data_IF_502733323080
#
_entry.id   IF_502733323080
#
_cell.length_a   1.000
_cell.length_b   1.000
_cell.length_c   1.000
_cell.angle_alpha   90.00
_cell.angle_beta   90.00
_cell.angle_gamma   90.00
#
_symmetry.space_group_name_H-M   'P 1'
#
loop_
_entity.id
_entity.type
_entity.pdbx_description
1 polymer ?
#
# COMPACT_ATOMS: atom_id res chain seq x y z
N UNK A 1 9.89 9.09 14.87
CA UNK A 1 11.03 8.01 15.87
C UNK A 1 11.81 6.80 14.97
N UNK A 2 12.67 6.48 15.70
CA UNK A 2 13.54 5.12 15.15
C UNK A 2 12.61 3.93 15.67
N UNK A 3 12.75 3.14 14.70
CA UNK A 3 11.46 1.91 15.48
C UNK A 3 12.66 1.13 15.92
N UNK A 4 12.42 1.14 17.65
CA UNK A 4 13.45 0.10 18.22
C UNK A 4 14.10 -1.12 17.86
N UNK A 5 13.29 -1.31 17.25
CA UNK A 5 13.80 -3.10 16.78
C UNK A 5 15.33 -2.79 15.67
N UNK A 6 15.33 -2.12 15.19
CA UNK A 6 16.53 -1.58 14.32
C UNK A 6 17.83 -1.99 14.73
N UNK A 7 18.19 -3.04 14.35
CA UNK A 7 19.82 -3.40 15.32
C UNK A 7 20.23 -3.42 14.25
N UNK A 8 21.58 -2.50 14.60
CA UNK A 8 22.86 -2.43 13.28
C UNK A 8 23.39 -4.18 12.81
N UNK A 9 23.58 -4.60 13.49
CA UNK A 9 24.55 -6.00 13.49
C UNK A 9 23.78 -7.29 12.48
N UNK A 10 21.89 -7.08 12.22
CA UNK A 10 21.23 -7.19 11.43
C UNK A 10 21.23 -7.16 10.07
N UNK A 11 21.58 -7.94 9.05
CA UNK A 11 21.38 -7.46 8.01
C UNK A 11 20.06 -7.73 6.77
N UNK A 12 19.03 -8.06 8.31
CA UNK A 12 17.57 -7.37 7.59
C UNK A 12 17.25 -6.59 8.73
N UNK A 13 16.06 -5.68 8.25
CA UNK A 13 15.69 -4.72 9.20
C UNK A 13 13.97 -5.17 8.71
N UNK A 14 13.18 -5.51 9.52
CA UNK A 14 11.84 -6.39 9.77
C UNK A 14 11.16 -4.68 8.78
N UNK A 15 10.11 -4.89 7.42
CA UNK A 15 9.25 -3.95 6.87
C UNK A 15 10.48 -2.87 6.35
N UNK A 16 11.44 -2.73 6.69
CA UNK A 16 12.44 -1.32 5.79
C UNK A 16 12.97 -1.99 4.25
N UNK A 17 14.35 -2.49 5.10
CA UNK A 17 15.13 -3.09 4.27
C UNK A 17 16.12 -4.33 4.19
N UNK A 18 15.99 -5.15 3.18
CA UNK A 18 17.06 -6.30 3.16
C UNK A 18 18.46 -6.00 2.13
N UNK A 19 19.54 -6.62 3.09
CA UNK A 19 20.87 -6.02 2.76
C UNK A 19 21.80 -7.39 1.37
N UNK A 20 20.55 -7.82 0.55
CA UNK A 20 20.72 -8.90 -0.17
C UNK A 20 21.23 -8.34 -1.79
N UNK A 21 21.72 -9.00 -2.70
CA UNK A 21 22.37 -8.54 -3.88
C UNK A 21 21.34 -8.27 -4.83
N UNK A 22 21.63 -7.66 -6.05
CA UNK A 22 20.56 -7.64 -7.21
C UNK A 22 19.99 -9.11 -7.96
N UNK A 23 18.72 -8.95 -7.64
CA UNK A 23 18.08 -10.37 -8.35
C UNK A 23 17.77 -11.38 -7.36
N UNK A 24 18.41 -11.30 -5.92
CA UNK A 24 18.18 -11.93 -5.11
C UNK A 24 17.07 -12.19 -4.17
N UNK A 25 16.06 -12.98 -3.94
CA UNK A 25 14.87 -12.50 -3.14
C UNK A 25 14.91 -12.33 -1.25
N UNK A 26 13.84 -11.71 -1.66
CA UNK A 26 14.24 -11.42 0.39
C UNK A 26 14.27 -12.30 1.12
N UNK A 27 13.63 -13.06 0.95
CA UNK A 27 13.59 -14.56 1.80
C UNK A 27 14.93 -15.46 1.79
N UNK A 28 15.78 -15.24 1.01
CA UNK A 28 17.09 -15.57 0.60
C UNK A 28 18.14 -14.82 1.19
N UNK A 29 18.18 -14.82 2.10
CA UNK A 29 19.44 -14.02 3.10
C UNK A 29 20.18 -15.47 3.90
N UNK A 30 21.25 -16.11 2.79
CA UNK A 30 21.94 -17.03 3.17
C UNK A 30 23.87 -15.65 2.54
N UNK A 31 25.03 -16.14 3.49
CA UNK A 31 25.87 -15.60 3.47
C UNK A 31 26.59 -14.86 2.12
N UNK A 32 26.30 -15.86 1.51
CA UNK A 32 26.37 -15.27 -0.36
C UNK A 32 25.57 -14.60 -1.09
N UNK A 33 24.70 -14.85 -0.78
CA UNK A 33 23.51 -13.76 -1.30
C UNK A 33 23.25 -12.09 -0.30
N UNK A 34 23.96 -12.19 0.34
CA UNK A 34 24.25 -11.01 0.67
C UNK A 34 25.01 -9.81 0.24
N UNK A 35 24.95 -8.66 0.16
CA UNK A 35 26.06 -7.27 -0.30
C UNK A 35 27.47 -7.79 0.27
N UNK A 36 27.97 -7.61 -0.92
CA UNK A 36 29.42 -8.11 -0.59
C UNK A 36 30.27 -7.16 1.27
N UNK A 37 30.87 -8.03 1.05
CA UNK A 37 31.40 -7.55 2.79
C UNK A 37 31.83 -6.22 3.02
N UNK A 38 32.25 -5.94 1.60
CA UNK A 38 33.07 -4.78 1.82
C UNK A 38 32.52 -3.50 1.90
N UNK A 39 31.09 -3.61 1.48
CA UNK A 39 30.13 -2.28 1.61
C UNK A 39 28.98 -2.59 2.08
N UNK A 40 28.70 -3.70 2.92
CA UNK A 40 27.81 -3.90 3.89
C UNK A 40 27.42 -3.05 4.75
N UNK A 41 28.97 -3.00 5.68
CA UNK A 41 28.17 -1.95 6.74
C UNK A 41 28.30 -0.37 6.27
N UNK A 42 28.76 -0.16 4.92
CA UNK A 42 28.37 1.38 4.31
C UNK A 42 26.97 1.45 4.24
N UNK A 43 26.39 0.21 3.46
CA UNK A 43 25.29 0.14 2.97
C UNK A 43 23.86 0.06 4.30
N UNK A 44 24.21 -0.42 5.27
CA UNK A 44 23.44 -0.20 6.33
C UNK A 44 23.81 1.45 6.94
N UNK A 45 25.00 1.82 7.08
CA UNK A 45 25.31 3.42 7.78
C UNK A 45 23.91 4.70 6.73
N UNK A 46 24.18 4.28 5.74
CA UNK A 46 23.67 4.93 4.29
C UNK A 46 22.22 5.00 4.42
N UNK A 47 22.06 3.52 4.27
CA UNK A 47 20.43 3.73 4.36
C UNK A 47 20.04 4.18 5.76
N UNK A 48 20.56 4.10 6.88
CA UNK A 48 19.91 4.75 7.94
C UNK A 48 20.35 6.54 7.82
N UNK A 49 21.43 6.80 7.83
CA UNK A 49 21.44 7.88 7.36
C UNK A 49 20.05 8.50 6.43
N UNK A 50 19.95 8.19 4.80
CA UNK A 50 19.17 8.53 4.62
C UNK A 50 17.80 8.58 5.24
N UNK A 51 17.31 7.12 6.12
CA UNK A 51 16.24 6.93 6.66
C UNK A 51 15.56 8.55 7.59
N UNK A 52 16.59 8.79 8.14
CA UNK A 52 16.70 9.94 9.27
C UNK A 52 16.69 11.08 8.57
N UNK A 53 17.07 11.33 7.51
CA UNK A 53 17.26 13.14 6.60
C UNK A 53 16.30 12.92 5.73
N UNK A 54 15.64 11.86 5.26
CA UNK A 54 15.09 12.23 3.86
C UNK A 54 13.53 11.53 4.06
N UNK A 55 12.38 11.46 3.76
CA UNK A 55 11.11 10.97 3.26
C UNK A 55 11.75 9.96 2.87
N UNK A 56 12.75 9.14 2.29
CA UNK A 56 12.76 8.34 1.08
C UNK A 56 12.33 7.01 1.49
N UNK A 57 11.29 6.17 0.88
CA UNK A 57 11.58 4.74 1.44
C UNK A 57 13.18 4.25 1.41
N UNK A 58 13.81 3.12 2.27
CA UNK A 58 14.38 2.41 2.74
C UNK A 58 15.11 1.52 1.58
N UNK A 59 13.73 0.77 1.03
CA UNK A 59 13.86 -0.14 -0.07
C UNK A 59 14.08 0.73 -1.42
N UNK A 60 13.64 1.89 -1.50
CA UNK A 60 14.32 2.53 -2.67
C UNK A 60 15.69 2.95 -3.15
N UNK A 61 16.50 3.24 -1.52
CA UNK A 61 17.77 3.39 -1.43
C UNK A 61 18.47 3.01 -1.51
N UNK A 62 18.12 1.18 -1.25
CA UNK A 62 19.28 0.27 -1.47
C UNK A 62 19.54 -0.32 -2.55
N UNK A 63 18.47 0.14 -3.59
CA UNK A 63 18.69 -0.31 -4.92
C UNK A 63 19.63 0.56 -5.87
N UNK A 64 20.66 2.09 -5.41
CA UNK A 64 21.47 2.37 -5.52
C UNK A 64 22.90 1.65 -5.32
N UNK A 65 22.65 1.33 -3.96
CA UNK A 65 23.88 0.68 -3.28
C UNK A 65 24.27 -1.15 -4.41
N UNK A 66 22.74 -1.35 -4.86
CA UNK A 66 22.80 -2.75 -5.40
C UNK A 66 23.12 -2.81 -6.76
N UNK A 67 23.06 -1.46 -7.44
CA UNK A 67 23.87 -1.20 -8.58
C UNK A 67 24.99 -1.23 -8.67
N UNK A 68 25.58 -0.32 -7.82
CA UNK A 68 27.05 0.08 -7.67
C UNK A 68 27.65 -0.95 -7.01
N UNK A 69 27.43 -1.54 -6.53
CA UNK A 69 28.15 -3.00 -6.01
C UNK A 69 28.11 -3.88 -7.58
N UNK A 70 26.97 -4.17 -8.26
CA UNK A 70 27.07 -5.01 -9.66
C UNK A 70 28.22 -3.93 -10.36
N UNK A 71 28.13 -3.25 -10.60
CA UNK A 71 29.30 -2.55 -11.40
C UNK A 71 30.71 -3.10 -11.10
N UNK A 72 31.07 -2.32 -9.75
CA UNK A 72 32.14 -2.64 -8.89
C UNK A 72 32.93 -3.78 -9.49
N UNK A 73 31.97 -5.02 -9.04
CA UNK A 73 32.22 -6.33 -9.47
C UNK A 73 32.44 -7.05 -10.36
N UNK A 74 32.07 -6.46 -11.57
CA UNK A 74 31.56 -6.76 -13.13
C UNK A 74 33.20 -6.21 -13.40
N UNK A 75 33.63 -4.73 -13.02
CA UNK A 75 34.62 -4.00 -13.34
C UNK A 75 36.21 -4.54 -13.26
N UNK A 76 35.74 -4.16 -11.36
CA UNK A 76 36.84 -4.34 -10.84
C UNK A 76 36.82 -6.10 -9.98
N UNK A 77 36.35 -6.60 -9.86
CA UNK A 77 36.35 -7.86 -9.33
C UNK A 77 35.92 -7.55 -7.37
N UNK A 78 36.14 -6.45 -7.28
CA UNK A 78 35.90 -6.19 -5.69
C UNK A 78 35.14 -5.15 -5.29
N UNK A 79 34.63 -4.38 -4.57
CA UNK A 79 33.83 -3.25 -3.67
C UNK A 79 34.80 -2.20 -3.40
N UNK A 80 35.21 -1.06 -4.09
CA UNK A 80 35.87 0.12 -3.24
C UNK A 80 35.06 1.08 -3.68
N UNK A 81 34.46 1.63 -2.81
CA UNK A 81 33.43 3.23 -3.54
C UNK A 81 34.94 4.22 -3.73
N UNK A 82 35.77 4.38 -2.97
CA UNK A 82 37.17 5.22 -3.54
C UNK A 82 37.71 5.02 -4.72
N UNK A 83 37.46 4.02 -5.14
CA UNK A 83 38.13 3.93 -6.86
C UNK A 83 36.75 4.00 -7.79
N UNK A 84 36.20 4.28 -7.59
CA UNK A 84 34.37 4.71 -8.62
C UNK A 84 35.11 6.10 -9.16
N UNK A 85 34.24 5.90 -10.79
CA UNK A 85 34.50 7.22 -11.39
C UNK A 85 33.35 7.41 -12.02
N UNK A 86 32.95 8.75 -12.61
CA UNK A 86 31.76 8.88 -13.39
C UNK A 86 31.08 7.89 -14.09
N UNK A 87 31.76 7.01 -15.12
CA UNK A 87 31.49 5.77 -16.30
C UNK A 87 30.85 4.81 -15.12
N UNK A 88 30.92 4.83 -13.73
CA UNK A 88 30.50 3.45 -12.69
C UNK A 88 28.89 4.12 -12.89
N UNK A 89 28.48 5.16 -12.55
CA UNK A 89 27.26 5.45 -12.73
C UNK A 89 26.54 5.26 -14.01
N UNK A 90 27.13 5.72 -14.88
CA UNK A 90 26.48 5.75 -16.74
C UNK A 90 25.95 4.41 -16.85
N UNK A 91 27.23 3.57 -16.24
CA UNK A 91 27.05 2.00 -16.45
C UNK A 91 26.37 1.50 -15.61
N UNK A 92 25.92 2.28 -14.18
CA UNK A 92 25.07 1.68 -13.78
C UNK A 92 23.23 1.60 -13.43
N UNK A 93 23.41 2.75 -14.34
CA UNK A 93 22.14 3.57 -15.07
C UNK A 93 21.46 2.95 -16.44
N UNK A 94 22.62 2.67 -17.59
CA UNK A 94 22.54 1.45 -18.27
C UNK A 94 21.75 0.10 -17.87
N UNK A 95 22.81 -0.60 -17.05
CA UNK A 95 22.13 -1.63 -16.46
C UNK A 95 20.95 -2.04 -16.07
N UNK A 96 20.50 -0.84 -15.00
CA UNK A 96 19.20 -0.57 -14.42
C UNK A 96 17.99 -0.26 -15.57
N UNK A 97 18.11 0.15 -16.80
CA UNK A 97 17.39 0.49 -17.69
C UNK A 97 17.00 -1.21 -18.49
N UNK A 98 18.02 -1.93 -18.92
CA UNK A 98 17.53 -2.95 -19.22
C UNK A 98 16.82 -4.20 -18.00
N UNK A 99 17.37 -3.58 -17.00
CA UNK A 99 16.84 -4.95 -15.49
C UNK A 99 15.68 -4.72 -15.38
N UNK A 100 15.22 -3.01 -15.61
CA UNK A 100 14.20 -2.60 -14.66
C UNK A 100 12.94 -2.12 -15.88
N UNK A 101 11.46 -2.01 -15.42
CA UNK A 101 10.80 -1.23 -16.12
C UNK A 101 11.23 0.52 -16.15
N UNK A 102 10.93 0.64 -17.02
CA UNK A 102 10.72 2.62 -17.44
C UNK A 102 10.84 3.44 -15.72
N UNK A 103 9.51 3.31 -15.19
CA UNK A 103 9.34 3.77 -14.04
C UNK A 103 10.10 3.28 -12.97
N UNK A 104 10.64 2.33 -12.25
CA UNK A 104 11.99 1.82 -11.88
C UNK A 104 13.20 2.22 -11.53
N UNK A 105 13.56 2.07 -13.31
CA UNK A 105 14.86 2.29 -13.87
C UNK A 105 15.03 3.72 -13.50
N UNK A 106 13.91 4.94 -14.11
CA UNK A 106 14.38 6.10 -13.47
C UNK A 106 14.46 6.53 -11.56
N UNK A 107 13.08 5.75 -10.66
CA UNK A 107 13.94 5.52 -9.36
C UNK A 107 14.84 5.53 -9.00
N UNK A 108 15.25 4.18 -9.42
CA UNK A 108 17.01 3.68 -9.51
C UNK A 108 17.83 4.88 -10.01
N UNK A 109 17.56 5.57 -11.28
CA UNK A 109 18.83 6.64 -11.56
C UNK A 109 18.59 7.60 -10.36
N UNK A 110 17.39 7.80 -9.96
CA UNK A 110 17.54 9.50 -9.16
C UNK A 110 18.41 8.79 -7.66
N UNK A 111 18.39 7.71 -7.27
CA UNK A 111 19.08 7.09 -5.90
C UNK A 111 20.36 6.97 -6.77
N UNK A 112 20.74 6.68 -7.45
CA UNK A 112 22.06 6.87 -7.91
C UNK A 112 22.70 8.26 -8.13
N UNK A 113 21.52 9.20 -8.13
CA UNK A 113 22.57 10.51 -7.98
C UNK A 113 22.43 10.95 -7.12
N UNK A 114 21.44 10.43 -5.86
CA UNK A 114 21.65 10.88 -4.21
C UNK A 114 22.65 10.09 -3.39
N UNK A 115 22.61 8.56 -4.45
CA UNK A 115 24.37 8.25 -3.46
C UNK A 115 25.52 8.89 -3.84
N UNK A 116 26.38 9.15 -5.16
CA UNK A 116 26.83 9.99 -5.50
C UNK A 116 26.95 11.24 -4.68
N UNK A 117 25.93 12.57 -4.82
CA UNK A 117 26.06 13.66 -4.11
C UNK A 117 26.45 13.10 -2.50
N UNK A 118 26.39 12.28 -1.36
CA UNK A 118 26.11 11.89 -0.70
C UNK A 118 27.80 11.85 -0.07
N UNK A 119 28.37 10.34 -1.32
CA UNK A 119 29.93 10.05 -0.88
C UNK A 119 30.87 11.54 -1.32
N UNK A 120 30.25 12.60 -2.16
CA UNK A 120 30.96 14.02 -2.70
C UNK A 120 30.85 14.53 -1.88
N UNK A 121 30.34 14.31 -0.62
CA UNK A 121 29.42 15.33 0.10
C UNK A 121 30.27 15.00 1.92
N UNK A 122 30.69 13.46 2.02
CA UNK A 122 31.49 12.76 2.36
C UNK A 122 32.85 12.76 1.85
N UNK A 123 33.47 13.38 1.36
CA UNK A 123 34.78 13.22 0.79
C UNK A 123 35.16 12.27 -0.17
N UNK A 124 34.54 10.99 0.16
CA UNK A 124 34.81 9.45 -0.42
C UNK A 124 35.03 9.59 -1.32
N UNK A 125 34.75 10.70 -2.50
CA UNK A 125 35.35 10.53 -3.77
C UNK A 125 35.05 11.88 -4.45
N UNK A 126 35.95 12.14 -5.16
CA UNK A 126 36.04 13.48 -5.97
C UNK A 126 35.59 13.24 -7.28
N UNK A 127 34.88 13.32 -7.59
CA UNK A 127 34.12 13.45 -8.96
C UNK A 127 33.07 14.42 -9.16
N UNK A 128 33.25 15.02 -10.17
CA UNK A 128 32.03 16.25 -10.59
C UNK A 128 30.60 15.66 -10.52
N UNK A 129 29.69 16.51 -10.80
CA UNK A 129 28.27 16.36 -10.48
C UNK A 129 27.78 15.60 -11.77
N UNK A 130 26.98 14.34 -11.46
CA UNK A 130 26.69 13.57 -12.29
C UNK A 130 24.50 13.75 -12.62
N UNK A 131 24.61 13.33 -13.76
CA UNK A 131 22.77 13.87 -14.13
C UNK A 131 22.51 12.51 -14.59
N UNK A 132 21.38 12.36 -13.80
CA UNK A 132 20.92 11.18 -14.42
C UNK A 132 20.24 11.06 -15.64
N UNK A 133 20.89 9.69 -16.62
CA UNK A 133 20.57 9.71 -17.99
C UNK A 133 18.96 9.10 -18.17
N UNK A 134 19.06 8.81 -17.28
CA UNK A 134 17.43 8.01 -17.39
C UNK A 134 16.29 9.06 -17.14
N UNK A 135 15.58 9.48 -18.29
CA UNK A 135 14.63 10.06 -18.29
C UNK A 135 13.47 9.76 -17.15
N UNK A 136 12.47 10.26 -16.94
CA UNK A 136 11.17 10.39 -16.04
C UNK A 136 10.23 9.56 -17.04
N UNK A 137 9.60 8.68 -17.12
CA UNK A 137 8.34 7.96 -18.14
C UNK A 137 7.32 8.98 -18.44
N UNK A 138 6.66 9.44 -19.08
CA UNK A 138 5.70 10.06 -19.98
C UNK A 138 4.35 9.03 -18.31
N UNK A 139 3.28 10.00 -17.67
CA UNK A 139 2.48 9.67 -17.36
C UNK A 139 1.38 9.03 -18.43
N UNK A 140 1.28 8.14 -18.61
CA UNK A 140 0.28 7.38 -19.69
C UNK A 140 -1.22 7.74 -18.87
N UNK A 141 -1.69 8.34 -17.91
CA UNK A 141 -3.01 8.62 -17.72
C UNK A 141 -3.00 10.17 -18.12
N UNK A 142 -1.96 10.71 -18.33
CA UNK A 142 -2.58 12.12 -18.22
C UNK A 142 -2.12 12.76 -19.84
N UNK A 143 -1.39 11.88 -20.46
CA UNK A 143 -1.25 11.54 -22.33
C UNK A 143 -2.38 11.54 -23.30
N UNK A 144 -3.23 12.36 -24.23
CA UNK A 144 -3.49 11.84 -25.06
C UNK A 144 -3.42 10.92 -26.32
N UNK A 145 -2.71 10.42 -26.31
CA UNK A 145 -2.46 9.82 -27.69
C UNK A 145 -3.05 8.13 -27.67
N UNK A 146 -3.34 7.38 -28.69
CA UNK A 146 -4.10 6.23 -28.75
C UNK A 146 -3.20 5.17 -27.70
N UNK A 147 -2.03 4.75 -27.92
CA UNK A 147 -1.46 3.86 -26.59
C UNK A 147 -1.91 4.33 -25.33
N UNK A 148 -1.94 5.29 -24.96
CA UNK A 148 -2.58 5.94 -23.85
C UNK A 148 -4.26 5.55 -22.95
N UNK A 149 -4.87 5.54 -24.29
CA UNK A 149 -6.40 5.45 -23.95
C UNK A 149 -6.28 3.73 -24.50
N UNK A 150 -5.90 3.38 -24.97
CA UNK A 150 -5.61 1.71 -25.05
C UNK A 150 -5.42 1.22 -23.22
N UNK A 151 -4.15 1.93 -23.06
CA UNK A 151 -3.88 1.86 -21.65
C UNK A 151 -4.52 2.32 -20.50
N UNK A 152 -5.64 3.42 -20.73
CA UNK A 152 -6.47 3.56 -20.29
C UNK A 152 -7.96 2.69 -20.17
N UNK A 153 -8.53 1.86 -21.11
CA UNK A 153 -9.19 1.01 -21.33
C UNK A 153 -8.94 0.02 -20.72
N UNK A 154 -7.61 -0.90 -20.77
CA UNK A 154 -7.44 -2.25 -20.49
C UNK A 154 -7.26 -1.60 -18.79
N UNK A 155 -7.58 -0.63 -18.26
CA UNK A 155 -7.85 -0.83 -16.83
C UNK A 155 -9.41 -0.81 -16.32
N UNK A 156 -10.21 -0.38 -17.35
CA UNK A 156 -11.36 0.01 -16.92
C UNK A 156 -11.89 -1.72 -16.56
N UNK A 157 -12.77 -1.61 -15.72
CA UNK A 157 -13.46 -3.25 -14.95
C UNK A 157 -14.19 -3.83 -16.17
N UNK A 158 -14.47 -5.00 -17.09
CA UNK A 158 -15.25 -5.74 -17.60
C UNK A 158 -16.58 -5.25 -17.43
N UNK A 159 -17.67 -4.76 -18.41
CA UNK A 159 -18.49 -4.32 -18.00
C UNK A 159 -19.57 -5.62 -17.81
N UNK A 160 -19.79 -6.53 -18.61
CA UNK A 160 -20.74 -7.75 -17.65
C UNK A 160 -19.87 -7.95 -16.21
N UNK A 161 -19.01 -8.05 -15.74
CA UNK A 161 -18.22 -7.62 -14.83
C UNK A 161 -19.25 -6.87 -13.64
N UNK A 162 -19.34 -5.86 -14.16
CA UNK A 162 -19.94 -4.60 -13.30
C UNK A 162 -21.45 -5.40 -13.20
N UNK A 163 -21.95 -5.51 -14.16
CA UNK A 163 -23.47 -6.54 -14.25
C UNK A 163 -23.44 -7.21 -12.83
N UNK A 164 -22.73 -8.56 -13.90
CA UNK A 164 -22.74 -9.35 -12.60
C UNK A 164 -22.87 -8.83 -11.33
N UNK A 165 -21.88 -8.03 -11.19
CA UNK A 165 -21.93 -7.77 -9.65
C UNK A 165 -23.49 -6.93 -8.73
N UNK A 166 -23.63 -6.16 -9.82
CA UNK A 166 -25.20 -5.32 -9.65
C UNK A 166 -26.29 -6.43 -9.58
N UNK A 167 -26.31 -7.05 -10.34
CA UNK A 167 -27.33 -8.42 -10.39
C UNK A 167 -26.88 -9.20 -8.87
N UNK A 168 -26.01 -9.54 -8.35
CA UNK A 168 -25.80 -10.11 -7.11
C UNK A 168 -25.84 -9.56 -5.75
N UNK A 169 -25.69 -7.77 -5.99
CA UNK A 169 -25.98 -7.11 -5.16
C UNK A 169 -27.54 -6.38 -4.87
N UNK A 170 -28.14 -6.86 -6.63
CA UNK A 170 -29.68 -6.74 -5.63
C UNK A 170 -30.63 -7.71 -5.41
N UNK A 171 -29.98 -8.98 -5.29
CA UNK A 171 -30.86 -10.24 -4.31
C UNK A 171 -30.98 -10.27 -2.89
N UNK A 172 -31.44 -10.44 -2.66
CA UNK A 172 -32.06 -10.61 -0.83
C UNK A 172 -31.01 -11.19 -0.25
N UNK A 173 -30.67 -11.06 0.85
CA UNK A 173 -29.31 -11.28 2.18
C UNK A 173 -29.40 -12.42 2.25
N UNK A 174 -30.60 -13.29 2.37
CA UNK A 174 -30.79 -14.41 2.79
C UNK A 174 -30.37 -15.25 1.52
N UNK A 175 -30.13 -15.39 0.56
CA UNK A 175 -29.84 -16.03 -0.59
C UNK A 175 -28.15 -15.92 -1.63
N UNK A 176 -27.56 -15.29 -0.73
CA UNK A 176 -26.08 -14.38 -0.62
C UNK A 176 -25.32 -15.19 0.90
N UNK A 177 -24.06 -15.35 0.50
CA UNK A 177 -23.15 -15.74 1.39
C UNK A 177 -22.51 -14.34 1.71
N UNK A 178 -22.25 -14.38 3.04
CA UNK A 178 -21.37 -13.05 3.93
C UNK A 178 -20.43 -12.62 2.97
N UNK A 179 -19.81 -13.52 2.03
CA UNK A 179 -18.79 -12.71 0.86
C UNK A 179 -19.38 -12.08 0.03
N UNK A 180 -20.18 -12.82 -0.27
CA UNK A 180 -21.06 -11.95 -1.63
C UNK A 180 -21.60 -10.85 -0.93
N UNK A 181 -22.31 -10.49 0.17
CA UNK A 181 -22.89 -9.44 0.59
C UNK A 181 -21.29 -8.29 0.84
N UNK A 182 -20.45 -8.75 1.57
CA UNK A 182 -19.24 -7.94 1.51
C UNK A 182 -18.55 -7.42 0.23
N UNK A 183 -17.97 -7.95 -0.45
CA UNK A 183 -17.89 -7.60 -1.62
C UNK A 183 -18.63 -7.10 -3.01
N UNK A 184 -19.90 -7.31 -2.67
CA UNK A 184 -20.80 -6.26 -3.77
C UNK A 184 -21.26 -4.87 -3.33
N UNK A 185 -21.03 -4.98 -2.04
CA UNK A 185 -21.20 -3.53 -0.85
C UNK A 185 -20.06 -2.67 -0.96
N UNK A 186 -18.88 -3.36 -0.88
CA UNK A 186 -17.59 -2.82 -1.19
C UNK A 186 -17.22 -2.59 -2.32
N UNK A 187 -17.39 -2.93 -3.35
CA UNK A 187 -17.31 -2.47 -4.96
C UNK A 187 -18.31 -1.49 -5.42
N UNK A 188 -19.71 -1.22 -4.96
CA UNK A 188 -20.91 -0.66 -4.14
C UNK A 188 -20.55 0.92 -4.18
N UNK A 189 -19.85 1.08 -3.21
CA UNK A 189 -19.18 2.01 -2.53
C UNK A 189 -18.09 2.51 -3.47
N UNK A 190 -17.33 1.67 -3.74
CA UNK A 190 -15.63 2.63 -4.12
C UNK A 190 -16.51 2.42 -6.06
N UNK A 191 -17.61 2.26 -6.45
CA UNK A 191 -17.93 2.75 -7.95
C UNK A 191 -18.53 4.19 -7.86
N UNK A 192 -19.34 4.41 -6.43
CA UNK A 192 -20.33 5.41 -5.86
C UNK A 192 -19.24 6.31 -5.71
N UNK A 193 -18.34 6.33 -5.08
CA UNK A 193 -17.13 6.99 -4.67
C UNK A 193 -15.96 6.92 -4.84
N UNK A 194 -15.06 6.78 -6.07
CA UNK A 194 -13.91 6.57 -6.17
C UNK A 194 -12.81 6.58 -5.23
N UNK A 195 -12.12 5.46 -4.56
CA UNK A 195 -11.42 5.71 -4.00
C UNK A 195 -10.23 4.36 -3.66
N UNK A 196 -8.95 4.53 -2.88
CA UNK A 196 -8.43 3.31 -2.82
C UNK A 196 -8.97 1.83 -2.54
N UNK A 197 -8.84 0.54 -2.21
CA UNK A 197 -9.89 -0.42 -1.87
C UNK A 197 -9.23 -0.77 -0.69
N UNK A 198 -7.99 -0.22 -0.49
CA UNK A 198 -7.59 -0.16 1.18
C UNK A 198 -7.93 1.23 2.15
N UNK A 199 -8.88 1.79 1.73
CA UNK A 199 -9.39 3.17 2.40
C UNK A 199 -10.59 2.84 3.07
N UNK A 200 -11.35 2.14 2.37
CA UNK A 200 -12.32 1.54 2.52
C UNK A 200 -12.55 0.44 3.85
N UNK A 201 -10.95 0.23 4.23
CA UNK A 201 -11.28 -0.42 5.98
C UNK A 201 -11.12 0.50 7.06
N UNK A 202 -10.63 2.14 6.94
CA UNK A 202 -11.21 2.76 7.27
C UNK A 202 -12.14 3.62 7.71
N UNK A 203 -13.23 3.18 6.70
CA UNK A 203 -14.44 3.76 6.83
C UNK A 203 -15.50 3.49 8.11
N UNK A 204 -15.91 4.68 9.12
CA UNK A 204 -16.10 4.57 10.17
C UNK A 204 -17.77 4.15 9.70
N UNK A 205 -18.51 3.73 11.02
CA UNK A 205 -19.76 3.49 10.73
C UNK A 205 -20.83 4.44 10.75
N UNK A 206 -20.69 5.78 11.26
CA UNK A 206 -20.75 6.76 10.65
C UNK A 206 -20.51 7.66 9.73
N UNK A 207 -19.92 6.85 8.67
CA UNK A 207 -19.64 7.63 7.49
C UNK A 207 -20.64 8.62 6.26
N UNK A 208 -21.39 8.43 6.44
CA UNK A 208 -22.39 9.25 5.98
C UNK A 208 -22.58 10.49 6.37
N UNK A 209 -22.40 11.24 5.43
CA UNK A 209 -22.97 12.85 5.51
C UNK A 209 -24.07 13.51 4.64
N UNK A 210 -24.50 13.71 5.28
CA UNK A 210 -26.04 14.67 4.31
C UNK A 210 -25.74 15.74 4.84
N UNK A 211 -26.16 16.87 3.40
CA UNK A 211 -25.93 18.61 3.47
C UNK A 211 -27.49 18.89 3.06
N UNK A 212 -28.46 20.12 3.11
CA UNK A 212 -29.07 20.80 2.35
C UNK A 212 -28.14 21.93 1.71
N UNK A 213 -28.22 21.59 0.42
CA UNK A 213 -27.63 22.42 -0.55
C UNK A 213 -28.98 23.43 -1.49
N UNK A 214 -28.89 24.18 -1.61
CA UNK A 214 -29.72 24.99 -2.36
C UNK A 214 -29.24 24.58 -4.02
N UNK A 215 -29.75 24.18 -4.75
CA UNK A 215 -29.54 24.39 -6.15
C UNK A 215 -30.33 25.60 -6.78
N UNK A 216 -29.46 26.14 -7.25
CA UNK A 216 -29.91 27.28 -8.42
C UNK A 216 -30.36 26.55 -9.40
N UNK A 217 -32.05 26.64 -9.05
CA UNK A 217 -33.52 26.60 -9.81
C UNK A 217 -32.67 27.04 -11.44
N UNK A 218 -33.54 26.32 -12.22
CA UNK A 218 -32.74 26.64 -13.64
C UNK A 218 -33.62 27.97 -14.53
N UNK A 219 -34.11 28.54 -13.37
CA UNK A 219 -34.67 30.16 -13.46
C UNK A 219 -33.62 31.16 -13.42
N UNK A 220 -31.96 30.69 -12.76
CA UNK A 220 -30.77 31.46 -13.41
C UNK A 220 -30.12 31.35 -14.83
N UNK A 221 -30.55 30.60 -15.58
CA UNK A 221 -30.25 30.36 -16.69
C UNK A 221 -31.67 30.74 -17.46
N UNK A 222 -32.36 31.57 -17.12
CA UNK A 222 -33.24 31.85 -17.96
C UNK A 222 -34.90 31.59 -18.15
N UNK A 223 -35.16 30.54 -17.77
CA UNK A 223 -35.86 29.59 -17.63
C UNK A 223 -36.89 30.00 -16.29
N UNK A 224 -38.14 30.76 -16.57
CA UNK A 224 -38.59 31.08 -15.76
C UNK A 224 -39.32 29.98 -14.68
N UNK A 225 -38.91 29.45 -13.65
CA UNK A 225 -39.53 29.46 -12.24
C UNK A 225 -39.07 29.63 -10.96
N UNK A 226 -40.19 29.77 -10.24
CA UNK A 226 -40.56 30.16 -8.76
C UNK A 226 -40.31 29.05 -7.94
N UNK A 227 -39.11 29.61 -6.75
CA UNK A 227 -38.33 29.07 -6.04
C UNK A 227 -36.86 28.21 -5.84
N UNK A 228 -36.41 28.46 -4.50
CA UNK A 228 -35.20 27.82 -4.74
C UNK A 228 -35.21 26.51 -4.13
N UNK A 229 -35.23 25.30 -4.56
CA UNK A 229 -35.52 24.17 -4.60
C UNK A 229 -34.35 23.57 -3.16
N UNK A 230 -34.60 23.25 -2.40
CA UNK A 230 -33.50 22.72 -1.28
C UNK A 230 -33.35 21.28 -1.87
N UNK A 231 -32.14 21.04 -1.91
CA UNK A 231 -32.10 19.16 -2.35
C UNK A 231 -31.06 18.83 -1.35
N UNK A 232 -31.19 17.91 -0.60
CA UNK A 232 -30.03 16.81 0.26
C UNK A 232 -29.37 16.03 -0.43
N UNK A 233 -28.00 16.58 -0.30
CA UNK A 233 -27.01 15.83 -0.96
C UNK A 233 -26.32 15.15 0.02
N UNK A 234 -26.10 13.62 -0.50
CA UNK A 234 -25.70 12.73 0.26
C UNK A 234 -24.16 12.32 -0.10
N UNK A 235 -23.14 12.29 0.56
CA UNK A 235 -21.51 12.18 0.67
C UNK A 235 -21.34 10.81 2.35
N UNK A 236 -19.95 10.49 1.26
CA UNK A 236 -19.21 9.66 2.38
C UNK A 236 -18.18 10.17 3.18
N UNK A 237 -17.95 10.68 4.33
CA UNK A 237 -16.33 10.58 4.67
C UNK A 237 -15.35 9.39 4.70
N UNK A 238 -14.24 9.87 3.92
CA UNK A 238 -13.33 9.14 3.60
C UNK A 238 -11.88 9.36 4.62
N UNK A 239 -11.14 8.27 4.13
CA UNK A 239 -10.19 8.54 5.29
C UNK A 239 -8.71 8.07 4.71
N UNK A 240 -8.25 9.20 4.21
CA UNK A 240 -6.82 9.13 3.35
C UNK A 240 -5.76 8.21 3.69
N UNK A 241 -5.38 7.35 3.31
CA UNK A 241 -4.31 6.76 4.14
C UNK A 241 -2.56 7.26 4.08
N UNK A 242 -2.35 8.25 2.92
CA UNK A 242 -1.73 9.20 2.72
C UNK A 242 -1.15 10.20 3.47
N UNK A 243 -1.39 10.39 4.24
CA UNK A 243 -2.10 11.91 5.38
C UNK A 243 -2.64 12.81 4.97
N UNK A 244 -3.52 12.81 3.73
CA UNK A 244 -3.79 13.70 3.16
C UNK A 244 -5.52 14.11 4.32
N UNK A 245 -5.35 13.12 5.33
CA UNK A 245 -6.51 13.83 6.33
C UNK A 245 -8.07 13.26 5.75
N UNK A 246 -9.20 13.90 6.40
CA UNK A 246 -10.25 13.04 5.70
C UNK A 246 -11.26 13.88 4.85
N UNK A 247 -11.70 14.05 3.79
CA UNK A 247 -12.81 14.59 2.91
C UNK A 247 -14.20 14.16 2.34
N UNK A 248 -15.02 14.41 2.53
CA UNK A 248 -16.68 13.97 1.94
C UNK A 248 -16.27 14.01 0.42
N UNK A 249 -16.94 13.07 0.43
CA UNK A 249 -17.24 12.38 -1.60
C UNK A 249 -18.81 12.80 -1.29
N UNK A 250 -18.84 13.61 -1.87
CA UNK A 250 -20.79 13.66 -2.59
C UNK A 250 -21.22 12.69 -3.70
N UNK A 251 -22.11 11.95 -3.33
CA UNK A 251 -22.66 10.64 -4.13
C UNK A 251 -23.26 11.21 -5.35
N UNK A 252 -23.14 10.69 -6.88
CA UNK A 252 -24.65 10.87 -7.55
C UNK A 252 -25.85 10.63 -6.98
N UNK A 253 -26.86 11.27 -7.04
CA UNK A 253 -28.15 11.21 -6.54
C UNK A 253 -28.55 9.80 -7.52
N UNK A 254 -28.55 9.02 -8.46
CA UNK A 254 -29.33 8.09 -8.80
C UNK A 254 -28.56 6.97 -7.79
N UNK A 255 -27.38 6.95 -7.37
CA UNK A 255 -26.46 5.74 -6.27
C UNK A 255 -26.74 5.85 -4.54
N UNK A 256 -27.55 7.39 -4.39
CA UNK A 256 -27.82 7.16 -3.23
C UNK A 256 -28.59 5.68 -2.45
N UNK A 257 -29.62 5.31 -3.31
CA UNK A 257 -30.01 4.07 -2.39
C UNK A 257 -29.38 2.94 -2.55
N UNK A 258 -28.24 2.68 -3.39
CA UNK A 258 -27.28 1.55 -3.25
C UNK A 258 -26.14 1.94 -2.61
N UNK A 259 -25.90 3.28 -2.12
CA UNK A 259 -24.67 3.04 -1.32
C UNK A 259 -25.44 3.31 0.48
N UNK A 260 -26.24 3.55 0.61
CA UNK A 260 -27.48 3.36 2.12
C UNK A 260 -27.61 2.09 2.26
N UNK A 261 -27.99 1.13 1.54
CA UNK A 261 -28.17 -0.17 1.24
C UNK A 261 -26.51 -1.35 1.64
N UNK A 262 -25.98 -0.61 0.81
CA UNK A 262 -24.01 -1.54 0.83
C UNK A 262 -23.79 -0.72 2.48
N UNK A 263 -23.67 0.95 2.77
CA UNK A 263 -23.69 0.89 4.41
C UNK A 263 -24.35 -0.04 5.13
N UNK A 264 -25.70 -0.05 5.13
CA UNK A 264 -25.93 -0.90 6.18
C UNK A 264 -25.97 -2.02 6.12
N UNK A 265 -25.76 -3.05 5.36
CA UNK A 265 -25.36 -4.15 5.46
C UNK A 265 -23.58 -4.37 5.53
N UNK A 266 -22.97 -3.15 5.68
CA UNK A 266 -21.16 -3.87 6.31
C UNK A 266 -21.40 -2.99 7.50
N UNK A 267 -22.41 -2.28 8.27
CA UNK A 267 -22.62 -1.91 9.74
C UNK A 267 -23.38 -3.34 10.28
N UNK A 268 -24.29 -4.06 9.39
CA UNK A 268 -24.88 -5.32 10.38
C UNK A 268 -23.60 -6.09 10.21
N UNK A 269 -22.84 -6.53 9.18
CA UNK A 269 -21.77 -7.71 9.02
C UNK A 269 -20.61 -7.39 10.46
N UNK A 270 -20.59 -5.67 10.73
CA UNK A 270 -19.50 -5.34 11.44
C UNK A 270 -19.79 -5.49 13.01
N UNK A 271 -21.06 -5.84 12.92
CA UNK A 271 -21.60 -5.19 14.61
C UNK A 271 -20.70 -6.27 15.76
N UNK A 272 -20.63 -7.59 15.47
CA UNK A 272 -19.72 -8.77 16.32
C UNK A 272 -18.19 -8.01 16.70
N UNK A 273 -17.61 -7.83 15.86
CA UNK A 273 -16.59 -7.61 15.19
C UNK A 273 -16.37 -6.49 16.22
N UNK A 274 -16.92 -5.22 15.80
CA UNK A 274 -17.11 -3.44 16.33
C UNK A 274 -17.19 -3.81 17.78
N UNK A 275 -17.90 -4.55 18.22
CA UNK A 275 -18.38 -4.90 20.07
C UNK A 275 -17.30 -5.63 20.44
N UNK A 276 -16.88 -6.71 19.82
CA UNK A 276 -15.71 -7.25 20.26
C UNK A 276 -14.42 -6.28 20.45
N UNK A 277 -13.96 -5.61 19.62
CA UNK A 277 -12.91 -4.72 19.33
C UNK A 277 -13.66 -3.37 20.81
N UNK A 278 -14.48 -2.62 20.92
CA UNK A 278 -14.96 -2.21 22.05
C UNK A 278 -14.56 -2.94 23.16
N UNK A 279 -15.16 -4.27 23.75
CA UNK A 279 -14.72 -4.72 24.61
C UNK A 279 -13.29 -4.59 24.92
N UNK A 280 -12.34 -4.88 24.09
CA UNK A 280 -10.78 -4.84 24.22
C UNK A 280 -10.43 -3.51 24.23
N UNK A 281 -10.67 -2.65 23.90
CA UNK A 281 -10.46 -1.51 24.19
C UNK A 281 -10.83 -0.95 25.61
N UNK A 282 -11.71 -1.26 25.94
CA UNK A 282 -12.51 -0.78 27.22
C UNK A 282 -12.14 -1.78 28.29
N UNK A 283 -11.39 -2.97 28.53
CA UNK A 283 -11.30 -3.94 29.64
C UNK A 283 -9.84 -3.81 30.16
N UNK A 284 -9.56 -3.66 31.06
CA UNK A 284 -8.53 -3.92 31.96
C UNK A 284 -7.76 -5.63 31.54
N UNK A 285 -8.64 -6.54 31.14
CA UNK A 285 -8.45 -7.96 30.70
C UNK A 285 -8.83 -8.46 29.85
N UNK A 286 -8.47 -9.51 28.81
CA UNK A 286 -9.14 -9.72 27.74
C UNK A 286 -10.57 -10.33 28.23
N UNK A 287 -11.34 -9.74 27.47
CA UNK A 287 -12.93 -10.09 27.65
C UNK A 287 -13.41 -11.32 27.07
N UNK A 288 -14.06 -12.27 28.11
CA UNK A 288 -14.96 -13.53 27.86
C UNK A 288 -15.82 -13.32 26.44
N UNK A 289 -16.34 -14.13 25.28
CA UNK A 289 -17.21 -14.01 24.18
C UNK A 289 -17.46 -15.21 24.20
N UNK A 290 -18.56 -15.41 22.94
CA UNK A 290 -18.61 -17.06 21.91
C UNK A 290 -17.23 -17.88 22.21
N UNK A 291 -16.45 -16.90 21.21
CA UNK A 291 -15.17 -17.72 20.53
C UNK A 291 -14.03 -18.33 21.64
N UNK A 292 -14.37 -17.86 23.03
CA UNK A 292 -12.79 -18.21 24.15
C UNK A 292 -13.35 -19.78 24.45
N UNK A 293 -12.29 -20.16 24.75
CA UNK A 293 -12.53 -21.66 25.19
C UNK A 293 -13.04 -21.39 26.81
N UNK A 294 -14.10 -22.75 26.97
CA UNK A 294 -14.39 -22.58 28.52
C UNK A 294 -13.37 -23.42 29.32
N UNK A 295 -12.62 -22.94 29.61
CA UNK A 295 -11.12 -23.31 30.62
C UNK A 295 -11.80 -21.99 31.80
N UNK A 296 -10.84 -22.46 32.82
CA UNK A 296 -11.02 -21.84 34.04
C UNK A 296 -9.53 -20.43 33.36
N UNK A 297 -9.95 -19.36 34.13
CA UNK A 297 -9.18 -18.40 34.37
C UNK A 297 -7.48 -18.33 34.71
N UNK A 298 -6.95 -19.26 35.40
CA UNK A 298 -5.76 -20.00 36.17
C UNK A 298 -5.10 -20.75 34.86
N UNK A 299 -6.04 -20.92 33.82
CA UNK A 299 -5.04 -22.49 33.06
C UNK A 299 -4.46 -21.39 31.89
N UNK A 300 -3.57 -21.71 31.65
CA UNK A 300 -3.05 -21.72 30.03
C UNK A 300 -3.15 -22.29 28.94
N UNK A 301 -3.55 -21.23 27.64
CA UNK A 301 -4.72 -21.65 26.53
C UNK A 301 -3.58 -22.18 25.87
N UNK A 302 -4.01 -22.93 24.90
CA UNK A 302 -3.18 -23.48 23.66
C UNK A 302 -3.21 -22.57 22.75
N UNK A 303 -2.45 -22.69 21.65
CA UNK A 303 -2.16 -21.59 20.56
C UNK A 303 -3.71 -22.03 19.75
N UNK A 304 -3.93 -22.77 19.62
CA UNK A 304 -5.49 -23.03 18.85
C UNK A 304 -6.54 -21.92 19.73
N UNK A 305 -6.84 -22.25 21.06
CA UNK A 305 -7.58 -21.68 21.86
C UNK A 305 -6.93 -20.28 21.75
N UNK A 306 -6.12 -19.64 21.68
CA UNK A 306 -5.83 -17.89 21.68
C UNK A 306 -6.47 -17.72 20.15
N UNK A 307 -6.16 -18.58 19.04
CA UNK A 307 -6.56 -17.87 17.74
C UNK A 307 -7.85 -17.99 17.76
N UNK A 308 -8.62 -19.26 18.43
CA UNK A 308 -10.27 -19.12 18.03
C UNK A 308 -10.49 -17.84 19.02
N UNK A 309 -10.23 -17.83 19.98
CA UNK A 309 -10.73 -16.74 21.42
C UNK A 309 -9.94 -15.35 20.11
N UNK A 310 -9.42 -14.72 19.59
CA UNK A 310 -9.34 -14.02 18.55
C UNK A 310 -9.99 -13.83 17.10
N UNK A 311 -10.54 -14.84 17.33
CA UNK A 311 -11.70 -14.85 15.95
C UNK A 311 -11.15 -15.59 14.65
N UNK A 312 -9.67 -15.54 14.65
CA UNK A 312 -8.98 -16.70 13.48
C UNK A 312 -9.98 -17.75 13.53
N UNK A 313 -9.96 -17.96 12.09
CA UNK A 313 -10.40 -19.47 11.14
C UNK A 313 -9.25 -20.24 11.50
N UNK A 314 -9.43 -21.43 12.32
CA UNK A 314 -8.49 -22.22 12.45
C UNK A 314 -8.42 -22.99 10.87
N UNK A 315 -8.82 -23.41 10.23
CA UNK A 315 -8.70 -24.15 8.64
C UNK A 315 -7.93 -23.31 8.23
N UNK A 316 -8.39 -22.47 7.69
CA UNK A 316 -7.84 -21.62 6.43
C UNK A 316 -6.00 -20.86 7.55
N UNK A 317 -5.76 -20.88 8.98
CA UNK A 317 -4.44 -20.62 9.85
C UNK A 317 -3.72 -21.99 9.58
N UNK A 318 -3.91 -22.81 9.30
CA UNK A 318 -3.25 -24.46 9.53
C UNK A 318 -2.99 -24.08 8.03
N UNK A 319 -3.68 -23.89 7.12
CA UNK A 319 -3.11 -24.08 5.43
C UNK A 319 -2.52 -23.29 5.39
N UNK A 320 -2.31 -21.92 5.90
CA UNK A 320 -1.13 -20.87 5.27
C UNK A 320 0.01 -21.35 6.18
N UNK A 321 0.12 -21.87 7.38
CA UNK A 321 1.12 -22.50 8.28
C UNK A 321 2.06 -23.41 7.28
N UNK A 322 1.12 -24.52 7.05
CA UNK A 322 2.08 -25.47 5.91
C UNK A 322 2.18 -25.03 5.09
N UNK A 323 2.00 -24.33 4.06
CA UNK A 323 2.15 -23.86 2.98
C UNK A 323 3.05 -22.74 3.15
N UNK A 324 3.57 -21.97 4.59
CA UNK A 324 4.74 -21.36 4.35
C UNK A 324 5.68 -21.92 5.39
N UNK A 325 5.53 -22.88 5.71
CA UNK A 325 6.84 -23.92 6.25
C UNK A 325 6.97 -25.73 5.36
N UNK A 326 6.44 -25.44 4.71
CA UNK A 326 6.97 -26.87 3.54
C UNK A 326 7.88 -26.52 2.40
N UNK A 327 8.72 -25.70 2.94
CA UNK A 327 9.93 -24.91 1.94
C UNK A 327 11.27 -25.55 2.57
N UNK A 328 11.34 -26.00 4.06
CA UNK A 328 12.54 -26.13 4.87
C UNK A 328 12.42 -27.36 3.54
#
# INVERSE_FOLDING_TARGET
ELNEDIKFDENYWKGEVNFVKTGISSKDRSPENLLHHSILEFAKAYVKYQRINSKLKTQDTILSIRAIEQICLDRYGEVDLTKLVIADFDLAAENTKVNYKASSAYHVGRQLKILLDFLRQLKIVALPEWKNPIKKPADKSIVLDEESEEHRESKLPDEDAIFALADIFSRKDSELSDRDIFVTSAVSLLLAAPERASELFFLKHNCIHEEEVQTLSKSSLGLTADGSNIETVLGIRWYAQKNYGHDIKYIPSVMIPTVKRAIERLIRMSEKPRHLAYLLETSDKFPRHELCPKVPDDQLLKRSEVLSAMGYDLSSYEDSYTANNSGI
#
